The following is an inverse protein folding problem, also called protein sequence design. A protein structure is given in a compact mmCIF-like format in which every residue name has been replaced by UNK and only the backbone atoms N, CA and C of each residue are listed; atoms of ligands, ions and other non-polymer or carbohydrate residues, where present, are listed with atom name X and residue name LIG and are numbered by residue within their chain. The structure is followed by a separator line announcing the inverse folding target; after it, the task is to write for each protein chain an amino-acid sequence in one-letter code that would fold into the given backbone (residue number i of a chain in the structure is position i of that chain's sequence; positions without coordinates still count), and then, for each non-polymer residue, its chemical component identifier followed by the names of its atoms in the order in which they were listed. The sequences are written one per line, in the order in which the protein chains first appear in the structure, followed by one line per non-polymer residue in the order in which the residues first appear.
data_IF_757343730221
#
_entry.id   IF_757343730221
#
_cell.length_a   1.000
_cell.length_b   1.000
_cell.length_c   1.000
_cell.angle_alpha   90.00
_cell.angle_beta   90.00
_cell.angle_gamma   90.00
#
_symmetry.space_group_name_H-M   'P 1'
#
loop_
_entity.id
_entity.type
_entity.pdbx_description
1 polymer ?
#
# COMPACT_ATOMS: atom_id res chain seq x y z
N UNK A 1 -28.03 3.68 3.50
CA UNK A 1 -27.49 3.35 1.89
C UNK A 1 -28.43 4.27 1.24
N UNK A 2 -29.25 5.51 1.44
CA UNK A 2 -29.44 5.88 0.95
C UNK A 2 -29.45 7.71 0.99
N UNK A 3 -27.68 8.46 1.00
CA UNK A 3 -27.14 9.38 1.07
C UNK A 3 -27.39 10.05 -0.56
N UNK A 4 -27.53 10.63 -0.33
CA UNK A 4 -28.04 11.75 -1.77
C UNK A 4 -26.70 12.33 -2.08
N UNK A 5 -25.83 13.08 -1.44
CA UNK A 5 -24.90 13.76 -1.21
C UNK A 5 -23.61 13.10 -1.92
N UNK A 6 -23.12 11.83 -0.77
CA UNK A 6 -22.54 10.86 -1.19
C UNK A 6 -22.66 10.07 -2.85
N UNK A 7 -24.17 9.72 -3.29
CA UNK A 7 -24.34 9.20 -4.71
C UNK A 7 -24.44 9.83 -5.44
N UNK A 8 -24.38 11.50 -5.46
CA UNK A 8 -24.36 12.16 -6.23
C UNK A 8 -23.46 12.46 -7.50
N UNK A 9 -23.47 11.87 -8.65
CA UNK A 9 -22.26 11.76 -9.46
C UNK A 9 -20.95 10.98 -8.91
N UNK A 10 -20.99 10.30 -8.27
CA UNK A 10 -20.53 8.55 -7.70
C UNK A 10 -20.37 7.85 -8.57
N UNK A 11 -19.36 7.73 -9.43
CA UNK A 11 -18.57 6.79 -10.55
C UNK A 11 -18.25 5.15 -9.99
N UNK A 12 -17.17 5.64 -9.48
CA UNK A 12 -15.87 4.36 -8.54
C UNK A 12 -15.93 4.27 -7.03
N UNK A 13 -15.66 3.03 -6.48
CA UNK A 13 -15.54 2.86 -5.55
C UNK A 13 -14.55 2.13 -5.96
N UNK A 14 -13.07 2.32 -4.87
CA UNK A 14 -12.40 1.27 -5.22
C UNK A 14 -11.44 1.27 -3.97
N UNK A 15 -11.24 -0.32 -3.24
CA UNK A 15 -11.02 -0.72 -2.02
C UNK A 15 -9.94 -1.07 -1.79
N UNK A 16 -8.27 -0.96 -0.82
CA UNK A 16 -7.67 -1.20 -0.63
C UNK A 16 -7.69 -1.86 0.91
N UNK A 17 -7.36 -3.35 1.00
CA UNK A 17 -7.82 -3.72 2.34
C UNK A 17 -6.73 -4.90 2.63
N UNK A 18 -6.90 -4.98 4.07
CA UNK A 18 -5.90 -6.00 4.76
C UNK A 18 -6.15 -7.24 5.10
N UNK A 19 -5.50 -8.61 5.44
CA UNK A 19 -5.84 -9.15 6.30
C UNK A 19 -6.03 -9.35 7.67
N UNK A 20 -5.80 -7.94 8.35
CA UNK A 20 -5.80 -7.58 9.30
C UNK A 20 -7.36 -6.77 9.55
N UNK A 21 -8.24 -7.17 8.96
CA UNK A 21 -9.43 -5.73 8.34
C UNK A 21 -9.32 -4.08 8.16
N UNK A 22 -8.27 -3.95 8.06
CA UNK A 22 -8.05 -2.43 7.64
C UNK A 22 -8.61 -1.88 6.60
N UNK A 23 -9.30 -0.42 6.12
CA UNK A 23 -9.36 -0.70 4.53
C UNK A 23 -9.43 0.62 4.19
N UNK A 24 -9.03 1.04 3.17
CA UNK A 24 -8.80 2.24 2.36
C UNK A 24 -9.89 2.34 1.38
N UNK A 25 -11.00 3.33 1.32
CA UNK A 25 -12.06 3.43 0.72
C UNK A 25 -11.80 4.65 -0.34
N UNK A 26 -12.07 4.63 -1.16
CA UNK A 26 -11.64 5.81 -2.71
C UNK A 26 -13.56 6.02 -2.90
N UNK A 27 -13.66 7.30 -2.87
CA UNK A 27 -15.14 7.58 -3.45
C UNK A 27 -14.96 8.70 -4.84
N UNK A 28 -15.27 7.70 -5.88
CA UNK A 28 -14.45 8.95 -6.75
C UNK A 28 -15.79 9.42 -7.87
N UNK A 29 -15.24 10.64 -8.23
CA UNK A 29 -17.08 11.58 -8.19
C UNK A 29 -16.25 12.47 -10.41
N UNK A 30 -17.44 12.70 -10.70
CA UNK A 30 -17.63 13.25 -11.64
C UNK A 30 -18.34 15.00 -11.01
N UNK A 31 -17.44 14.89 -10.26
CA UNK A 31 -18.12 16.49 -9.19
C UNK A 31 -16.95 17.17 -8.76
N UNK A 32 -17.65 18.41 -8.34
CA UNK A 32 -16.39 19.49 -7.06
C UNK A 32 -17.17 18.40 -5.62
N UNK A 33 -15.65 17.98 -4.84
CA UNK A 33 -16.76 17.86 -3.41
C UNK A 33 -15.87 18.90 -2.64
N UNK A 34 -17.16 19.23 -1.67
CA UNK A 34 -17.27 20.26 -1.03
C UNK A 34 -17.42 20.27 0.51
N UNK A 35 -17.94 20.88 1.72
CA UNK A 35 -17.56 20.65 3.18
C UNK A 35 -19.05 20.07 2.99
N UNK A 36 -19.88 19.91 2.49
CA UNK A 36 -21.62 19.42 2.62
C UNK A 36 -21.01 17.62 2.04
N UNK A 37 -20.17 17.88 1.15
CA UNK A 37 -19.83 16.10 1.07
C UNK A 37 -18.48 15.43 2.28
N UNK A 38 -17.97 16.40 2.84
CA UNK A 38 -17.05 16.30 4.06
C UNK A 38 -17.62 15.56 4.63
N UNK A 39 -18.77 16.61 5.78
CA UNK A 39 -19.42 16.19 6.73
C UNK A 39 -20.08 15.16 6.45
N UNK A 40 -20.72 14.53 5.11
CA UNK A 40 -21.56 13.74 5.24
C UNK A 40 -20.59 12.14 5.14
N UNK A 41 -19.73 12.36 4.15
CA UNK A 41 -18.51 11.11 4.14
C UNK A 41 -18.07 10.60 5.78
N UNK A 42 -17.93 11.76 6.79
CA UNK A 42 -17.03 11.76 7.75
C UNK A 42 -18.35 11.11 8.77
N UNK A 43 -19.57 11.35 9.23
CA UNK A 43 -20.90 10.78 9.22
C UNK A 43 -20.65 8.96 8.85
N UNK A 44 -20.70 9.03 7.26
CA UNK A 44 -20.45 7.72 6.66
C UNK A 44 -19.33 7.03 7.79
N UNK A 45 -17.94 7.30 7.87
CA UNK A 45 -16.51 6.98 8.51
C UNK A 45 -17.30 6.28 9.60
N UNK A 46 -17.78 7.23 10.67
CA UNK A 46 -18.04 6.96 11.98
C UNK A 46 -18.59 5.92 12.10
N UNK A 47 -19.91 5.96 10.91
CA UNK A 47 -20.99 4.64 11.49
C UNK A 47 -20.54 3.14 11.27
N UNK A 48 -19.44 3.52 9.95
CA UNK A 48 -18.87 1.86 10.00
C UNK A 48 -17.73 1.51 10.96
N UNK A 49 -17.02 2.74 11.80
CA UNK A 49 -16.47 2.62 12.76
C UNK A 49 -17.12 1.76 14.12
N UNK A 50 -18.58 2.57 14.03
CA UNK A 50 -19.17 2.22 15.20
C UNK A 50 -19.71 0.61 15.09
N UNK A 51 -19.27 -0.05 13.86
CA UNK A 51 -19.94 -1.31 13.33
C UNK A 51 -18.71 -2.21 13.54
N UNK A 52 -17.48 -1.47 14.62
CA UNK A 52 -16.08 -2.53 14.60
C UNK A 52 -15.37 -2.31 12.62
N UNK A 53 -15.90 -1.49 12.36
CA UNK A 53 -14.82 -1.84 10.49
C UNK A 53 -13.79 -0.73 10.60
N UNK A 54 -12.67 -1.47 10.39
CA UNK A 54 -11.29 -0.23 10.64
C UNK A 54 -10.87 0.58 9.23
N UNK A 55 -11.98 1.78 9.21
CA UNK A 55 -12.15 2.11 7.63
C UNK A 55 -11.67 3.72 7.79
N UNK A 56 -10.88 3.67 6.36
CA UNK A 56 -10.42 5.22 6.49
C UNK A 56 -11.09 5.80 5.15
N UNK A 57 -12.29 6.82 4.30
CA UNK A 57 -12.37 7.51 3.66
C UNK A 57 -11.40 8.37 3.00
N UNK A 58 -11.26 8.42 1.36
CA UNK A 58 -11.17 9.11 0.69
C UNK A 58 -11.97 9.56 -0.48
N UNK A 59 -12.06 11.14 -0.72
CA UNK A 59 -12.62 11.65 -1.77
C UNK A 59 -12.02 11.90 -2.91
N UNK A 60 -11.94 11.48 -4.01
CA UNK A 60 -11.65 11.72 -5.10
C UNK A 60 -12.73 12.43 -6.55
N UNK A 61 -12.03 13.63 -7.01
CA UNK A 61 -12.45 13.91 -8.46
C UNK A 61 -11.50 14.89 -8.63
N UNK A 62 -11.88 15.52 -10.27
CA UNK A 62 -10.54 15.96 -11.11
C UNK A 62 -9.80 16.73 -9.93
N UNK A 63 -8.11 16.70 -10.08
CA UNK A 63 -7.58 17.41 -9.90
C UNK A 63 -7.58 17.74 -7.70
N UNK A 64 -8.86 16.59 -7.20
CA UNK A 64 -8.74 16.92 -5.77
C UNK A 64 -8.83 15.77 -4.99
N UNK A 65 -8.01 15.91 -4.16
CA UNK A 65 -8.33 14.61 -3.18
C UNK A 65 -8.19 14.90 -1.78
N UNK A 66 -9.29 14.31 -1.25
CA UNK A 66 -9.81 14.29 0.34
C UNK A 66 -9.53 13.64 1.30
N UNK A 67 -8.53 13.39 2.09
CA UNK A 67 -8.42 12.55 3.07
C UNK A 67 -9.23 12.89 4.41
N UNK A 68 -9.79 11.66 4.69
CA UNK A 68 -10.55 12.34 6.39
C UNK A 68 -9.24 11.84 7.15
N UNK A 69 -8.89 11.30 7.16
CA UNK A 69 -7.60 10.45 8.36
C UNK A 69 -6.38 10.42 7.57
N UNK A 70 -6.46 9.13 6.85
CA UNK A 70 -5.22 8.85 6.04
C UNK A 70 -4.86 8.17 4.97
N UNK A 71 -4.26 7.68 3.61
CA UNK A 71 -4.57 7.32 2.62
C UNK A 71 -3.85 5.83 2.56
N UNK A 72 -3.25 5.27 3.82
CA UNK A 72 -2.74 4.06 3.84
C UNK A 72 -3.25 2.70 4.88
N UNK A 73 -3.05 1.98 4.40
CA UNK A 73 -2.93 0.84 5.81
C UNK A 73 -2.14 -0.13 5.70
N UNK A 74 -1.47 -0.79 6.70
CA UNK A 74 -0.08 -1.74 6.82
C UNK A 74 -1.06 -3.16 7.22
N UNK A 75 -0.29 -3.63 6.07
CA UNK A 75 -0.42 -5.48 5.92
C UNK A 75 0.56 -6.25 6.57
N UNK A 76 0.20 -6.63 7.08
CA UNK A 76 0.95 -7.66 8.46
C UNK A 76 0.67 -9.41 7.25
N UNK A 77 1.84 -9.82 6.66
CA UNK A 77 1.86 -11.21 6.55
C UNK A 77 2.96 -11.97 6.85
N UNK A 78 2.49 -12.77 7.62
CA UNK A 78 3.36 -14.34 8.26
C UNK A 78 4.07 -15.36 6.78
N UNK A 79 5.64 -14.64 6.44
CA UNK A 79 5.73 -14.55 5.71
C UNK A 79 7.27 -15.48 6.03
N UNK A 80 7.58 -17.17 5.97
CA UNK A 80 7.88 -17.87 6.33
C UNK A 80 8.57 -17.86 7.38
N UNK A 81 7.43 -17.59 8.44
CA UNK A 81 7.93 -17.69 10.08
C UNK A 81 8.04 -16.34 10.62
N UNK A 82 8.15 -15.09 9.88
CA UNK A 82 8.09 -13.89 10.35
C UNK A 82 7.20 -13.11 9.46
N UNK A 83 6.73 -12.18 10.58
CA UNK A 83 5.89 -11.30 10.38
C UNK A 83 6.13 -9.68 9.51
N UNK A 84 5.70 -9.92 8.12
CA UNK A 84 6.58 -8.95 7.35
C UNK A 84 5.15 -7.78 7.44
N UNK A 85 5.79 -6.15 7.97
CA UNK A 85 4.98 -4.91 7.62
C UNK A 85 5.07 -4.51 6.46
N UNK A 86 4.04 -4.14 5.50
CA UNK A 86 3.88 -3.38 4.63
C UNK A 86 3.26 -2.21 4.43
N UNK A 87 3.30 -1.07 3.95
CA UNK A 87 2.36 0.02 4.18
C UNK A 87 1.92 -0.02 2.53
N UNK A 88 0.85 0.20 2.20
CA UNK A 88 0.09 0.16 1.25
C UNK A 88 -0.70 1.77 1.58
N UNK A 89 -0.26 2.24 0.29
CA UNK A 89 -0.69 3.12 -0.22
C UNK A 89 -1.74 3.52 -0.90
N UNK A 90 -3.20 4.24 -1.26
CA UNK A 90 -3.93 4.65 -1.57
C UNK A 90 -3.41 5.24 -3.73
N UNK A 91 -4.25 4.25 -4.56
CA UNK A 91 -3.42 4.65 -5.17
C UNK A 91 -2.26 4.62 -6.36
N UNK A 92 -1.51 3.84 -5.17
CA UNK A 92 -0.14 2.89 -5.82
C UNK A 92 -0.26 1.49 -6.28
N UNK A 93 0.17 0.90 -6.47
CA UNK A 93 0.40 -0.60 -6.89
C UNK A 93 0.86 -1.42 -5.31
N UNK A 94 0.18 -2.26 -5.26
CA UNK A 94 0.39 -3.39 -4.19
C UNK A 94 -0.39 -4.68 -4.78
N UNK A 95 -0.09 -6.12 -4.40
CA UNK A 95 -0.36 -7.29 -4.40
C UNK A 95 -1.67 -7.09 -3.77
N UNK A 96 -2.32 -7.42 -4.76
CA UNK A 96 -3.99 -7.63 -4.53
C UNK A 96 -5.10 -8.63 -3.81
N UNK A 97 -3.46 -9.76 -3.70
CA UNK A 97 -4.06 -11.25 -3.26
C UNK A 97 -3.32 -11.15 -2.47
N UNK A 98 -3.58 -11.08 -1.22
CA UNK A 98 -2.56 -11.28 0.17
C UNK A 98 -2.05 -12.97 0.39
N UNK A 99 -3.09 -13.94 0.32
CA UNK A 99 -2.71 -15.13 0.30
C UNK A 99 -1.69 -15.59 -0.86
N UNK A 100 -2.04 -15.41 -2.16
CA UNK A 100 -1.12 -15.64 -3.04
C UNK A 100 0.24 -14.52 -3.22
N UNK A 101 0.29 -13.65 -2.41
CA UNK A 101 1.13 -12.28 -2.34
C UNK A 101 2.79 -13.37 -1.41
N UNK A 102 2.06 -13.83 -0.26
CA UNK A 102 2.76 -15.03 0.94
C UNK A 102 3.42 -16.06 -0.19
N UNK A 103 2.76 -16.73 -0.57
CA UNK A 103 3.16 -17.74 -1.34
C UNK A 103 4.79 -17.46 -2.39
N UNK A 104 4.34 -16.15 -3.36
CA UNK A 104 5.25 -15.76 -4.26
C UNK A 104 6.56 -15.55 -3.37
N UNK A 105 6.40 -14.81 -2.47
CA UNK A 105 7.08 -14.41 -1.24
C UNK A 105 8.25 -15.64 -0.79
N UNK A 106 7.09 -16.18 -0.31
CA UNK A 106 7.94 -17.74 0.30
C UNK A 106 8.88 -18.59 -1.10
N UNK A 107 8.14 -18.62 -2.22
CA UNK A 107 8.53 -19.32 -3.01
C UNK A 107 9.73 -18.15 -3.61
N UNK A 108 9.97 -17.15 -3.89
CA UNK A 108 11.19 -16.43 -3.99
C UNK A 108 12.30 -16.58 -2.62
N UNK A 109 11.98 -16.67 -1.81
CA UNK A 109 12.83 -17.11 -0.89
C UNK A 109 13.42 -18.21 -0.45
N UNK A 110 12.77 -19.39 -1.18
CA UNK A 110 13.27 -20.70 -1.25
C UNK A 110 14.29 -20.62 -2.13
N UNK A 111 13.54 -20.20 -3.47
CA UNK A 111 14.49 -20.61 -4.85
C UNK A 111 16.28 -20.10 -4.63
N UNK A 112 16.33 -18.49 -4.14
CA UNK A 112 17.34 -18.31 -3.45
C UNK A 112 17.99 -18.31 -2.40
N UNK A 113 17.48 -19.41 -1.58
CA UNK A 113 18.19 -19.38 -0.30
C UNK A 113 19.87 -20.46 -0.62
N UNK A 114 20.63 -19.86 0.31
CA UNK A 114 21.96 -19.84 -0.17
C UNK A 114 22.84 -18.96 -1.05
N UNK A 115 21.78 -17.99 -2.08
CA UNK A 115 22.65 -16.89 -2.63
C UNK A 115 23.49 -16.11 -1.39
N UNK A 116 24.44 -15.78 -2.27
CA UNK A 116 25.96 -15.05 -2.16
C UNK A 116 25.99 -13.50 -2.84
N UNK A 117 26.24 -12.84 -2.20
CA UNK A 117 26.32 -11.68 -2.69
C UNK A 117 25.15 -10.41 -2.98
N UNK A 118 25.05 -9.70 -3.89
CA UNK A 118 24.09 -8.48 -3.57
C UNK A 118 22.59 -8.94 -4.71
N UNK A 119 21.80 -8.26 -4.56
CA UNK A 119 20.68 -8.13 -5.15
C UNK A 119 19.80 -7.27 -5.60
N UNK A 120 20.35 -6.84 -7.05
CA UNK A 120 19.35 -5.58 -7.53
C UNK A 120 17.45 -5.73 -7.99
N UNK A 121 17.15 -4.82 -7.30
CA UNK A 121 15.67 -5.19 -8.05
C UNK A 121 15.66 -4.10 -8.29
N UNK A 122 14.94 -4.00 -10.05
CA UNK A 122 14.22 -2.74 -10.58
C UNK A 122 12.83 -2.88 -10.70
N UNK A 123 12.16 -1.88 -10.19
CA UNK A 123 10.43 -1.38 -10.03
C UNK A 123 9.80 -2.10 -8.67
N UNK A 124 10.94 -2.14 -7.77
CA UNK A 124 10.18 -2.65 -6.46
C UNK A 124 9.11 -2.10 -5.81
N UNK A 125 8.20 -1.40 -5.89
CA UNK A 125 7.10 -0.79 -5.57
C UNK A 125 7.35 -0.38 -4.05
N UNK A 126 6.72 -0.94 -2.89
CA UNK A 126 6.71 -0.42 -2.10
C UNK A 126 7.82 -1.22 -1.41
N UNK A 127 8.37 -2.11 -1.87
CA UNK A 127 9.90 -3.01 -1.55
C UNK A 127 9.60 -4.53 -1.18
N UNK A 128 8.18 -5.07 -2.22
CA UNK A 128 7.43 -6.43 -1.66
C UNK A 128 8.45 -7.53 -1.39
N UNK A 129 9.26 -7.51 -2.48
CA UNK A 129 10.09 -8.99 -2.15
C UNK A 129 11.43 -8.56 -2.18
N UNK A 130 12.00 -7.11 -2.23
CA UNK A 130 13.38 -6.39 -1.82
C UNK A 130 13.17 -6.55 -0.14
N UNK A 131 12.41 -6.64 0.68
CA UNK A 131 12.29 -6.92 1.83
C UNK A 131 12.19 -8.01 2.59
N UNK A 132 11.56 -8.85 1.61
CA UNK A 132 11.20 -10.37 2.04
C UNK A 132 12.99 -11.29 1.54
N UNK A 133 13.22 -11.00 0.50
CA UNK A 133 14.43 -11.12 0.12
C UNK A 133 15.81 -10.98 0.85
N UNK A 134 15.83 -9.65 1.40
CA UNK A 134 17.05 -9.12 2.47
C UNK A 134 18.14 -10.11 3.19
N UNK A 135 16.79 -11.32 3.85
CA UNK A 135 17.57 -12.01 4.37
C UNK A 135 18.65 -12.92 3.88
N UNK A 136 18.53 -12.83 2.26
CA UNK A 136 19.35 -14.06 1.36
C UNK A 136 20.12 -13.37 1.04
N UNK A 137 20.65 -12.33 0.59
CA UNK A 137 21.63 -11.13 0.82
C UNK A 137 22.32 -10.15 0.97
N UNK A 138 23.69 -10.43 0.57
CA UNK A 138 24.60 -9.28 1.50
C UNK A 138 24.03 -8.07 1.35
N UNK A 139 23.39 -7.42 0.60
CA UNK A 139 23.20 -6.16 0.29
C UNK A 139 21.90 -6.05 -0.89
N UNK A 140 21.07 -4.95 -0.68
CA UNK A 140 19.66 -4.59 -1.90
C UNK A 140 19.86 -3.73 -2.37
N UNK A 141 20.08 -3.60 -3.40
CA UNK A 141 19.26 -2.42 -3.75
C UNK A 141 18.45 -2.05 -4.95
N UNK A 142 17.71 -1.35 -4.80
CA UNK A 142 15.74 -1.54 -5.58
C UNK A 142 15.67 -0.08 -5.99
N UNK A 143 15.14 -0.29 -6.84
CA UNK A 143 14.67 1.16 -8.25
C UNK A 143 12.88 1.66 -8.61
N UNK A 144 12.89 2.44 -7.82
CA UNK A 144 11.44 2.66 -7.50
C UNK A 144 11.12 4.34 -8.26
N UNK A 145 10.11 4.52 -9.04
CA UNK A 145 10.32 6.49 -9.57
C UNK A 145 9.08 6.74 -8.86
N UNK A 146 8.25 6.16 -8.67
CA UNK A 146 6.62 6.50 -7.74
C UNK A 146 7.40 7.06 -6.11
N UNK A 147 7.03 8.42 -6.04
CA UNK A 147 7.30 9.03 -4.53
C UNK A 147 6.59 8.30 -3.66
N UNK A 148 5.25 8.22 -3.78
CA UNK A 148 4.46 7.28 -2.76
C UNK A 148 5.30 6.32 -2.08
N UNK A 149 5.53 5.31 -3.45
CA UNK A 149 6.26 3.57 -3.22
C UNK A 149 7.58 4.00 -2.65
N UNK A 150 8.13 4.59 -2.83
CA UNK A 150 9.23 4.82 -2.27
C UNK A 150 9.51 5.30 -0.95
N UNK A 151 8.54 6.57 -0.46
CA UNK A 151 8.09 6.72 1.08
C UNK A 151 7.43 5.60 1.96
N UNK A 152 6.78 4.42 1.30
CA UNK A 152 6.12 3.71 1.94
C UNK A 152 7.46 2.62 1.99
N UNK A 153 7.99 2.13 0.93
CA UNK A 153 9.14 1.10 1.31
C UNK A 153 10.45 1.86 1.99
N UNK A 154 10.52 3.19 2.37
CA UNK A 154 11.68 3.20 3.11
C UNK A 154 10.62 3.00 4.53
N UNK A 155 9.95 3.58 4.88
CA UNK A 155 8.95 2.72 5.76
C UNK A 155 9.11 1.67 6.44
N UNK A 156 8.69 0.79 5.18
CA UNK A 156 8.64 -0.89 5.48
C UNK A 156 9.83 -1.32 6.03
N UNK A 157 11.42 -0.64 5.61
CA UNK A 157 12.65 -0.97 5.85
C UNK A 157 12.75 -1.02 7.59
N UNK A 158 12.71 0.28 8.22
CA UNK A 158 12.44 0.45 9.66
C UNK A 158 11.57 -0.10 10.04
N UNK A 159 10.11 -0.51 9.68
CA UNK A 159 8.83 -1.21 10.28
C UNK A 159 9.60 -3.27 10.44
N UNK A 160 10.57 -3.38 9.67
CA UNK A 160 10.92 -4.52 9.45
C UNK A 160 12.16 -4.93 10.41
N UNK A 161 12.87 -3.44 10.62
CA UNK A 161 13.93 -3.81 11.01
C UNK A 161 15.09 -4.57 10.49
N UNK A 162 15.00 -3.73 8.65
CA UNK A 162 16.26 -4.35 8.00
C UNK A 162 17.06 -3.25 7.51
N UNK A 163 18.55 -3.58 7.61
CA UNK A 163 19.40 -3.13 7.75
C UNK A 163 20.51 -2.36 6.40
N UNK A 164 20.00 -4.14 5.53
CA UNK A 164 20.55 -4.43 4.12
C UNK A 164 19.73 -4.18 2.62
N UNK A 165 18.94 -2.99 2.68
CA UNK A 165 17.97 -2.57 2.12
C UNK A 165 18.33 -1.22 1.61
N UNK A 166 18.55 -0.83 0.34
CA UNK A 166 18.67 0.61 -0.04
C UNK A 166 17.57 0.70 -1.20
N UNK A 167 16.35 1.95 -0.97
CA UNK A 167 15.63 2.07 -1.79
C UNK A 167 16.26 3.10 -2.81
N UNK A 168 16.57 3.34 -4.29
CA UNK A 168 16.72 4.86 -4.85
C UNK A 168 15.29 5.10 -5.59
N UNK A 169 15.26 5.99 -5.46
CA UNK A 169 14.00 7.07 -6.86
C UNK A 169 14.78 7.54 -7.79
N UNK A 170 14.54 5.77 -8.65
CA UNK A 170 15.01 6.31 -9.98
C UNK A 170 14.17 5.64 -10.68
N UNK A 171 14.11 5.65 -12.27
CA UNK A 171 13.54 4.82 -12.84
C UNK A 171 14.64 3.72 -13.75
N UNK A 172 13.89 2.66 -13.54
CA UNK A 172 15.07 1.43 -14.08
C UNK A 172 15.94 1.58 -15.02
N UNK A 173 15.54 2.03 -16.22
CA UNK A 173 16.32 2.40 -17.99
C UNK A 173 17.46 3.07 -17.20
N UNK A 174 17.70 3.94 -15.77
CA UNK A 174 18.68 5.10 -15.39
C UNK A 174 20.00 4.31 -15.17
N UNK A 175 19.63 2.93 -14.48
CA UNK A 175 19.79 2.09 -13.86
C UNK A 175 21.44 1.34 -15.23
N UNK A 176 21.29 1.81 -16.42
CA UNK A 176 22.29 1.01 -16.78
C UNK A 176 24.04 2.03 -17.05
#
# INVERSE_FOLDING_TARGET
RNNPVLRHKLFQIDYLTTLSNQAVVSLLYHKKLDDEWRQEAEALRDALRAQNLNVHLIGRATKTKIELDQDYIDERLPVAGKEMIYRQVENSFTQPNAAMNIQMLEWALDVTKGSKGDLLELYCGNGNFSLALARNFDRVLATEIAKPSVAAAQYNIAANHIDNVQIIRMAAEEFT
#
